data_IF_782089117160
#
_entry.id   IF_782089117160
#
_cell.length_a   1.000
_cell.length_b   1.000
_cell.length_c   1.000
_cell.angle_alpha   90.00
_cell.angle_beta   90.00
_cell.angle_gamma   90.00
#
_symmetry.space_group_name_H-M   'P 1'
#
loop_
_entity.id
_entity.type
_entity.pdbx_description
1 polymer ?
#
# COMPACT_ATOMS: atom_id res chain seq x y z
N UNK A 1 8.10 22.85 7.11
CA UNK A 1 7.71 21.52 6.32
C UNK A 1 6.18 20.99 6.34
N UNK A 2 5.92 20.90 4.86
CA UNK A 2 4.57 20.60 4.25
C UNK A 2 3.79 19.35 5.41
N UNK A 3 2.51 19.66 5.06
CA UNK A 3 1.72 18.54 5.95
C UNK A 3 1.78 17.35 4.74
N UNK A 4 1.84 16.30 5.08
CA UNK A 4 2.19 14.89 4.26
C UNK A 4 0.73 14.83 3.42
N UNK A 5 1.25 14.35 2.24
CA UNK A 5 0.05 14.41 1.21
C UNK A 5 0.49 13.59 0.32
N UNK A 6 -0.15 13.04 -0.46
CA UNK A 6 -0.49 11.94 -1.59
C UNK A 6 -0.40 12.87 -2.85
N UNK A 7 0.17 12.62 -4.32
CA UNK A 7 0.38 13.01 -4.94
C UNK A 7 -0.70 13.37 -5.86
N UNK A 8 -1.12 14.75 -6.15
CA UNK A 8 -2.27 15.78 -6.44
C UNK A 8 -3.09 14.89 -8.08
N UNK A 9 -2.14 14.07 -8.75
CA UNK A 9 -2.27 14.05 -9.92
C UNK A 9 -2.84 12.62 -9.80
N UNK A 10 -2.84 12.26 -9.34
CA UNK A 10 -3.29 10.54 -9.07
C UNK A 10 -4.74 10.71 -8.11
N UNK A 11 -5.13 11.76 -7.67
CA UNK A 11 -6.55 12.23 -6.85
C UNK A 11 -7.50 11.26 -7.81
N UNK A 12 -7.83 11.67 -9.06
CA UNK A 12 -9.30 11.37 -9.49
C UNK A 12 -8.77 9.56 -10.42
N UNK A 13 -7.54 9.52 -10.54
CA UNK A 13 -6.97 7.66 -10.04
C UNK A 13 -8.01 7.21 -9.25
N UNK A 14 -7.55 7.65 -7.91
CA UNK A 14 -8.55 7.15 -6.52
C UNK A 14 -9.64 7.30 -6.20
N UNK A 15 -10.29 8.57 -6.71
CA UNK A 15 -11.67 8.67 -6.27
C UNK A 15 -12.21 8.53 -7.72
N UNK A 16 -12.18 8.10 -8.90
CA UNK A 16 -13.06 7.43 -9.88
C UNK A 16 -13.80 5.98 -9.03
N UNK A 17 -14.81 5.72 -8.73
CA UNK A 17 -15.78 5.01 -8.76
C UNK A 17 -16.23 3.77 -9.64
N UNK A 18 -16.77 4.87 -10.88
CA UNK A 18 -17.22 4.20 -12.12
C UNK A 18 -17.05 4.65 -13.52
N UNK A 19 -16.69 3.60 -13.81
CA UNK A 19 -16.05 4.17 -15.35
C UNK A 19 -17.22 4.67 -16.22
N UNK A 20 -16.93 5.84 -17.43
CA UNK A 20 -17.63 6.51 -18.43
C UNK A 20 -18.57 5.09 -18.74
N UNK A 21 -18.68 3.79 -18.60
CA UNK A 21 -19.59 2.66 -19.52
C UNK A 21 -20.68 2.31 -18.17
N UNK A 22 -20.64 2.87 -16.73
CA UNK A 22 -21.70 2.39 -15.79
C UNK A 22 -20.67 1.39 -15.06
N UNK A 23 -19.75 0.72 -15.40
CA UNK A 23 -19.30 -0.11 -14.77
C UNK A 23 -18.64 0.02 -13.32
N UNK A 24 -18.68 -0.28 -12.00
CA UNK A 24 -18.16 -0.17 -11.03
C UNK A 24 -16.36 -0.22 -10.60
N UNK A 25 -15.78 0.18 -10.29
CA UNK A 25 -14.70 -0.11 -10.01
C UNK A 25 -14.06 -0.78 -9.15
N UNK A 26 -13.55 -2.47 -9.79
CA UNK A 26 -12.86 -3.41 -8.97
C UNK A 26 -11.87 -3.43 -8.15
N UNK A 27 -11.27 -3.11 -9.60
CA UNK A 27 -9.54 -3.34 -10.18
C UNK A 27 -8.89 -2.10 -10.59
N UNK A 28 -7.75 -1.75 -10.09
CA UNK A 28 -6.83 -0.36 -10.42
C UNK A 28 -5.58 -1.08 -10.99
N UNK A 29 -5.05 -0.59 -11.93
CA UNK A 29 -3.67 -0.14 -12.40
C UNK A 29 -3.12 0.49 -13.03
N UNK A 30 -1.86 0.64 -12.22
CA UNK A 30 -1.51 1.70 -12.17
C UNK A 30 0.28 1.51 -12.86
N UNK A 31 -0.12 2.13 -14.16
CA UNK A 31 1.79 1.85 -14.57
C UNK A 31 2.28 3.03 -14.96
N UNK A 32 3.40 2.96 -15.85
CA UNK A 32 4.06 3.97 -15.97
C UNK A 32 5.62 4.52 -16.33
N UNK A 33 6.58 5.43 -16.50
CA UNK A 33 7.62 5.42 -16.42
C UNK A 33 8.45 5.54 -14.64
N UNK A 34 9.54 5.78 -15.09
CA UNK A 34 10.58 5.59 -13.22
C UNK A 34 10.06 7.24 -12.75
N UNK A 35 9.96 7.11 -11.10
CA UNK A 35 10.49 8.51 -11.02
C UNK A 35 8.78 9.36 -10.79
N UNK A 36 7.83 8.16 -10.92
CA UNK A 36 6.28 9.19 -11.21
C UNK A 36 5.55 8.79 -10.17
N UNK A 37 6.21 8.58 -8.55
CA UNK A 37 5.78 8.20 -7.35
C UNK A 37 4.26 7.14 -7.14
N UNK A 38 3.93 6.52 -7.92
CA UNK A 38 3.02 5.10 -8.19
C UNK A 38 3.74 4.66 -6.93
N UNK A 39 4.28 4.01 -6.55
CA UNK A 39 4.72 2.98 -5.43
C UNK A 39 4.28 3.83 -4.27
N UNK A 40 4.56 5.17 -4.52
CA UNK A 40 4.38 5.82 -2.74
C UNK A 40 3.40 6.59 -2.45
N UNK A 41 3.00 6.48 -4.09
CA UNK A 41 1.34 6.96 -3.67
C UNK A 41 0.12 5.61 -3.38
N UNK A 42 0.52 4.50 -3.88
CA UNK A 42 -0.31 3.46 -3.69
C UNK A 42 -0.01 2.93 -2.06
N UNK A 43 1.42 2.59 -1.62
CA UNK A 43 1.47 2.58 -0.53
C UNK A 43 0.97 3.40 0.87
N UNK A 44 0.88 4.50 0.48
CA UNK A 44 0.09 5.78 1.00
C UNK A 44 -1.03 5.58 0.85
N UNK A 45 -1.87 5.55 0.14
CA UNK A 45 -3.54 5.48 0.42
C UNK A 45 -3.54 3.85 1.05
N UNK A 46 -2.66 2.40 0.93
CA UNK A 46 -3.17 1.71 1.52
C UNK A 46 -3.22 1.88 3.04
N UNK A 47 -2.01 2.55 3.69
CA UNK A 47 -1.95 2.88 4.87
C UNK A 47 -2.97 3.92 5.19
N UNK A 48 -3.24 5.14 4.50
CA UNK A 48 -4.43 5.44 4.95
C UNK A 48 -5.52 4.85 5.17
N UNK A 49 -6.25 3.85 4.32
CA UNK A 49 -7.35 2.85 4.57
C UNK A 49 -7.10 1.96 5.76
N UNK A 50 -6.36 1.54 5.99
CA UNK A 50 -5.53 0.49 6.92
C UNK A 50 -6.05 1.39 8.38
N UNK A 51 -5.37 2.70 8.12
CA UNK A 51 -5.89 3.28 9.88
C UNK A 51 -7.07 4.02 9.75
N UNK A 52 -8.54 3.85 8.68
CA UNK A 52 -9.28 4.53 9.08
C UNK A 52 -10.82 3.09 9.02
N UNK A 53 -10.04 2.06 7.94
CA UNK A 53 -10.84 0.96 8.09
C UNK A 53 -10.36 -0.74 8.77
N UNK A 54 -10.63 -1.75 8.60
CA UNK A 54 -10.61 -2.78 8.86
C UNK A 54 -10.09 -3.92 7.69
N UNK A 55 -9.11 -3.42 7.22
CA UNK A 55 -8.45 -4.16 5.95
C UNK A 55 -7.64 -5.48 6.33
N UNK A 56 -7.22 -6.43 5.24
CA UNK A 56 -6.53 -6.99 5.37
C UNK A 56 -5.91 -6.68 3.87
N UNK A 57 -4.04 -6.71 3.62
CA UNK A 57 -3.91 -6.14 2.72
C UNK A 57 -2.92 -7.57 2.24
N UNK A 58 -2.70 -8.16 0.97
CA UNK A 58 -1.70 -8.88 0.54
C UNK A 58 -1.41 -8.08 -0.40
N UNK A 59 0.49 -8.03 -0.15
CA UNK A 59 1.54 -7.07 -0.77
C UNK A 59 2.10 -8.54 -1.75
N UNK A 60 2.13 -8.74 -2.58
CA UNK A 60 2.91 -10.10 -3.87
C UNK A 60 3.48 -9.36 -4.43
N UNK A 61 4.76 -9.92 -4.83
CA UNK A 61 5.85 -9.78 -6.03
C UNK A 61 6.05 -11.39 -6.82
N UNK A 62 6.58 -11.36 -8.07
CA UNK A 62 6.81 -12.68 -8.54
C UNK A 62 7.52 -13.23 -7.82
N UNK A 63 9.18 -13.34 -7.38
CA UNK A 63 9.78 -14.20 -6.49
C UNK A 63 10.09 -12.97 -5.28
N UNK A 64 10.51 -13.28 -4.27
CA UNK A 64 10.25 -12.67 -2.78
C UNK A 64 11.49 -13.34 -2.31
N UNK A 65 12.38 -13.66 -2.59
CA UNK A 65 13.96 -14.21 -1.50
C UNK A 65 13.80 -13.79 0.25
N UNK A 66 13.61 -12.40 0.28
CA UNK A 66 13.41 -11.77 1.60
C UNK A 66 12.77 -10.35 1.49
N UNK A 67 12.16 -10.41 2.86
CA UNK A 67 10.79 -8.96 3.11
C UNK A 67 11.18 -8.00 2.65
N UNK A 68 12.73 -7.94 2.65
CA UNK A 68 13.06 -6.23 2.43
C UNK A 68 13.04 -5.77 0.96
N UNK A 69 13.16 -7.09 0.45
CA UNK A 69 12.60 -6.79 -0.72
C UNK A 69 11.35 -6.38 -1.37
N UNK A 70 10.13 -6.66 -0.70
CA UNK A 70 9.19 -6.27 -0.68
C UNK A 70 8.61 -4.88 -0.50
N UNK A 71 7.30 -4.46 -0.54
CA UNK A 71 7.21 -3.62 -0.21
C UNK A 71 7.00 -2.89 1.26
N UNK A 72 7.53 -3.55 1.72
CA UNK A 72 7.45 -3.85 3.39
C UNK A 72 8.15 -2.23 4.39
N UNK A 73 9.64 -2.03 3.63
CA UNK A 73 10.06 -0.98 4.13
C UNK A 73 9.73 0.15 3.61
N UNK A 74 8.89 0.08 2.10
CA UNK A 74 8.22 1.82 1.97
C UNK A 74 7.01 2.05 2.56
N UNK A 75 5.91 0.49 3.01
CA UNK A 75 4.99 1.03 3.90
C UNK A 75 5.63 1.07 5.20
N UNK A 76 6.64 0.92 5.69
CA UNK A 76 7.48 1.49 7.31
C UNK A 76 7.33 3.04 7.29
N UNK A 77 8.48 3.63 5.58
CA UNK A 77 8.94 5.20 5.44
C UNK A 77 7.43 5.41 5.69
N UNK A 78 6.38 4.72 4.56
CA UNK A 78 4.98 5.78 4.86
C UNK A 78 4.17 6.20 6.28
N UNK A 79 4.48 5.11 6.76
CA UNK A 79 3.67 4.92 8.40
C UNK A 79 4.46 6.23 9.44
N UNK A 80 5.98 6.47 9.42
CA UNK A 80 6.41 7.71 9.57
C UNK A 80 6.41 9.03 9.21
N UNK A 81 6.06 8.98 7.92
CA UNK A 81 5.80 9.59 6.76
C UNK A 81 4.68 10.72 7.03
N UNK A 82 3.59 9.85 7.72
CA UNK A 82 2.17 10.64 7.87
C UNK A 82 2.06 10.74 9.39
N UNK A 83 3.33 10.34 10.43
CA UNK A 83 3.09 10.54 11.89
C UNK A 83 1.86 9.44 12.59
N UNK A 84 1.99 8.31 11.87
CA UNK A 84 1.14 7.19 11.84
C UNK A 84 1.74 5.68 13.03
N UNK A 85 2.75 6.16 13.29
CA UNK A 85 4.22 5.25 14.10
C UNK A 85 3.06 4.59 15.51
N UNK A 86 2.06 5.25 16.09
CA UNK A 86 1.77 5.21 17.28
C UNK A 86 0.60 4.05 17.16
N UNK A 87 -0.14 4.19 15.90
CA UNK A 87 -1.34 3.60 15.33
C UNK A 87 -1.17 2.19 14.84
N UNK A 88 0.59 1.46 14.31
CA UNK A 88 0.77 0.45 14.04
C UNK A 88 2.37 -0.11 14.65
N UNK A 89 1.85 -1.26 14.76
CA UNK A 89 3.09 -2.54 15.25
C UNK A 89 3.43 -3.25 14.26
N UNK A 90 5.22 -3.01 14.04
CA UNK A 90 5.99 -3.03 13.14
C UNK A 90 6.82 -4.55 12.99
N UNK A 91 5.70 -5.77 12.60
CA UNK A 91 6.82 -6.87 13.32
C UNK A 91 7.57 -7.40 11.76
N UNK A 92 8.45 -8.15 12.10
CA UNK A 92 9.33 -9.31 11.32
C UNK A 92 8.98 -9.28 10.46
N UNK A 93 7.74 -9.70 9.77
CA UNK A 93 7.04 -10.26 8.50
C UNK A 93 5.54 -10.31 8.57
N UNK A 94 5.15 -8.91 9.24
CA UNK A 94 3.78 -8.06 8.77
C UNK A 94 3.63 -6.42 9.43
N UNK A 95 2.95 -6.17 9.25
CA UNK A 95 2.49 -4.74 9.54
C UNK A 95 0.43 -4.50 10.34
N UNK A 96 0.73 -4.45 11.23
CA UNK A 96 -0.68 -4.09 12.00
C UNK A 96 -0.87 -3.07 12.61
N UNK A 97 -2.34 -2.85 12.35
CA UNK A 97 -2.94 -1.49 13.30
C UNK A 97 -3.04 -1.99 14.30
N UNK A 98 -2.83 -1.63 15.65
CA UNK A 98 -2.91 -1.91 17.10
C UNK A 98 -4.21 -2.13 17.64
N UNK A 99 -5.44 -1.39 16.75
CA UNK A 99 -6.77 -1.44 17.45
C UNK A 99 -7.73 -1.84 16.62
N UNK A 100 -7.70 -1.63 15.22
CA UNK A 100 -8.75 -1.98 14.54
C UNK A 100 -8.92 -3.36 13.28
N UNK A 101 -7.46 -3.62 13.68
CA UNK A 101 -7.17 -5.28 13.27
C UNK A 101 -7.13 -5.19 11.89
N UNK A 102 -6.67 -4.05 11.42
CA UNK A 102 -5.63 -3.81 9.82
C UNK A 102 -4.40 -4.25 9.74
N UNK A 103 -4.12 -5.14 8.61
CA UNK A 103 -3.28 -5.67 8.94
C UNK A 103 -2.65 -5.86 7.16
N UNK A 104 -0.99 -5.79 6.68
CA UNK A 104 -0.43 -6.03 5.81
C UNK A 104 0.57 -7.46 5.91
N UNK A 105 0.33 -8.52 5.25
CA UNK A 105 0.83 -9.30 4.68
C UNK A 105 1.65 -9.64 3.44
N UNK A 106 2.89 -10.24 3.34
CA UNK A 106 4.05 -10.24 1.55
C UNK A 106 3.82 -11.70 1.82
N UNK A 107 4.06 -11.98 0.45
CA UNK A 107 4.38 -13.00 0.34
C UNK A 107 4.72 -13.23 -1.06
N UNK A 108 5.77 -13.51 -1.98
CA UNK A 108 6.08 -13.95 -3.29
C UNK A 108 5.27 -15.35 -3.66
N UNK A 109 4.99 -14.91 -5.03
CA UNK A 109 3.70 -15.71 -5.84
C UNK A 109 4.28 -17.25 -6.75
N UNK A 110 5.85 -16.92 -6.96
CA UNK A 110 6.81 -18.12 -7.24
C UNK A 110 6.79 -19.07 -6.21
N UNK A 111 6.80 -20.19 -5.65
CA UNK A 111 6.82 -20.99 -4.86
C UNK A 111 7.91 -22.52 -5.24
N UNK A 112 9.44 -22.11 -4.73
CA UNK A 112 10.30 -23.27 -5.07
C UNK A 112 10.82 -23.69 -7.23
N UNK A 113 10.75 -22.89 -7.79
CA UNK A 113 11.24 -23.39 -9.47
C UNK A 113 12.23 -23.69 -8.76
N UNK A 114 11.87 -25.43 -8.41
CA UNK A 114 13.52 -26.35 -8.55
C UNK A 114 12.47 -27.85 -9.10
#
# INVERSE_FOLDING_TARGET
MGNPSLNPNLKDFWMTRVLPDGTPVTMRTLHGGRMSSKSHDAAGMAIARANHHKEIFLCTRMYQNKIEDSVYTLLKDKITYFGLQDNFRILANSIEHKTNGSMFKFYGIARNID
#
